data_IF_156358689186
#
_entry.id   IF_156358689186
#
_cell.length_a   1.000
_cell.length_b   1.000
_cell.length_c   1.000
_cell.angle_alpha   90.00
_cell.angle_beta   90.00
_cell.angle_gamma   90.00
#
_symmetry.space_group_name_H-M   'P 1'
#
loop_
_entity.id
_entity.type
_entity.pdbx_description
1 polymer ?
#
# COMPACT_ATOMS: atom_id res chain seq x y z
N UNK A 1 8.67 -0.97 -23.30
CA UNK A 1 8.80 -1.67 -22.34
C UNK A 1 10.26 -1.47 -21.78
N UNK A 2 9.98 -0.82 -20.68
CA UNK A 2 11.70 0.02 -20.02
C UNK A 2 12.59 -1.26 -19.79
N UNK A 3 12.30 -2.40 -19.05
CA UNK A 3 13.06 -3.50 -19.03
C UNK A 3 14.12 -4.47 -20.08
N UNK A 4 15.15 -3.98 -19.90
CA UNK A 4 16.07 -4.08 -20.70
C UNK A 4 17.17 -5.30 -20.53
N UNK A 5 17.07 -4.92 -19.21
CA UNK A 5 18.23 -6.57 -18.91
C UNK A 5 18.08 -7.24 -17.50
N UNK A 6 18.43 -8.40 -17.37
CA UNK A 6 17.85 -9.16 -16.57
C UNK A 6 18.13 -8.63 -14.49
N UNK A 7 19.05 -7.71 -14.55
CA UNK A 7 18.73 -7.14 -13.00
C UNK A 7 17.74 -5.93 -12.80
N UNK A 8 17.22 -5.05 -14.26
CA UNK A 8 16.25 -4.37 -13.90
C UNK A 8 14.57 -5.57 -13.61
N UNK A 9 14.37 -6.74 -14.22
CA UNK A 9 13.69 -7.56 -13.87
C UNK A 9 13.80 -8.00 -12.68
N UNK A 10 14.85 -8.35 -12.38
CA UNK A 10 15.10 -9.04 -10.89
C UNK A 10 14.22 -7.30 -9.64
N UNK A 11 15.13 -6.42 -10.03
CA UNK A 11 14.76 -5.36 -9.05
C UNK A 11 13.12 -5.60 -9.25
N UNK A 12 12.42 -5.32 -10.41
CA UNK A 12 10.61 -5.15 -10.05
C UNK A 12 10.44 -6.04 -9.79
N UNK A 13 10.65 -7.04 -9.79
CA UNK A 13 10.05 -8.28 -9.36
C UNK A 13 10.37 -8.36 -7.75
N UNK A 14 11.07 -8.03 -7.16
CA UNK A 14 11.48 -7.30 -5.77
C UNK A 14 10.38 -6.38 -5.29
N UNK A 15 10.87 -5.57 -6.26
CA UNK A 15 9.47 -4.46 -5.42
C UNK A 15 8.55 -4.73 -5.57
N UNK A 16 7.76 -5.31 -6.52
CA UNK A 16 6.46 -6.35 -6.58
C UNK A 16 5.71 -7.13 -6.10
N UNK A 17 7.13 -8.27 -5.40
CA UNK A 17 6.97 -8.85 -4.39
C UNK A 17 6.76 -7.89 -2.40
N UNK A 18 7.31 -7.19 -2.31
CA UNK A 18 6.71 -6.40 -1.41
C UNK A 18 5.59 -5.60 -1.33
N UNK A 19 5.28 -5.41 -2.64
CA UNK A 19 3.96 -4.32 -2.64
C UNK A 19 2.94 -5.39 -2.48
N UNK A 20 2.61 -6.56 -3.29
CA UNK A 20 1.73 -7.20 -3.53
C UNK A 20 1.76 -8.38 -2.09
N UNK A 21 3.05 -8.77 -1.27
CA UNK A 21 2.77 -9.50 0.09
C UNK A 21 1.86 -7.97 1.00
N UNK A 22 2.18 -7.15 1.13
CA UNK A 22 2.04 -5.67 2.09
C UNK A 22 0.80 -5.60 1.60
N UNK A 23 0.02 -5.83 0.26
CA UNK A 23 -1.23 -5.46 0.03
C UNK A 23 -1.86 -6.35 0.46
N UNK A 24 -1.89 -8.01 0.15
CA UNK A 24 -2.80 -8.78 0.62
C UNK A 24 -2.82 -9.39 2.38
N UNK A 25 -1.54 -8.94 2.82
CA UNK A 25 -1.71 -9.04 4.47
C UNK A 25 -2.54 -7.69 4.75
N UNK A 26 -2.76 -6.89 4.47
CA UNK A 26 -3.45 -5.64 4.52
C UNK A 26 -4.70 -6.09 4.52
N UNK A 27 -5.21 -6.63 3.09
CA UNK A 27 -6.82 -6.78 2.98
C UNK A 27 -6.74 -8.38 3.89
N UNK A 28 -6.22 -9.13 4.43
CA UNK A 28 -6.48 -10.20 5.29
C UNK A 28 -6.24 -9.33 6.78
N UNK A 29 -5.73 -8.29 7.39
CA UNK A 29 -5.60 -7.88 8.13
C UNK A 29 -6.88 -6.99 8.61
N UNK A 30 -7.61 -5.99 7.50
CA UNK A 30 -8.39 -5.44 7.48
C UNK A 30 -10.01 -6.39 8.13
N UNK A 31 -10.36 -5.28 9.09
CA UNK A 31 -11.65 -5.89 10.08
C UNK A 31 -12.40 -4.50 10.68
N UNK A 32 -13.40 -4.80 10.84
CA UNK A 32 -14.57 -3.89 11.14
C UNK A 32 -14.13 -3.36 12.84
N UNK A 33 -14.47 -2.33 13.05
CA UNK A 33 -13.62 -1.43 14.42
C UNK A 33 -12.21 -0.96 14.36
N UNK A 34 -12.01 -1.43 13.29
CA UNK A 34 -10.29 -0.68 12.80
C UNK A 34 -10.43 0.51 11.95
N UNK A 35 -9.34 1.47 12.59
CA UNK A 35 -9.79 3.02 11.99
C UNK A 35 -8.43 2.68 10.53
N UNK A 36 -8.80 3.71 9.60
CA UNK A 36 -7.97 3.12 8.14
C UNK A 36 -6.27 3.78 8.93
N UNK A 37 -5.66 4.74 9.83
CA UNK A 37 -4.53 4.73 10.01
C UNK A 37 -4.10 3.27 10.40
N UNK A 38 -4.98 3.09 11.74
CA UNK A 38 -4.32 1.29 11.99
C UNK A 38 -3.79 0.23 10.64
N UNK A 39 -4.47 0.42 9.62
CA UNK A 39 -4.93 -0.47 8.93
C UNK A 39 -3.25 -0.21 7.70
N UNK A 40 -2.97 1.29 8.06
CA UNK A 40 -2.15 1.91 6.91
C UNK A 40 -0.63 1.60 7.68
N UNK A 41 -0.82 1.79 9.10
CA UNK A 41 0.38 1.56 10.29
C UNK A 41 1.06 0.14 10.20
N UNK A 42 0.34 -0.68 9.75
CA UNK A 42 0.22 -2.36 10.02
C UNK A 42 1.15 -2.67 8.55
N UNK A 43 0.21 -2.13 7.29
CA UNK A 43 1.27 -1.99 6.21
C UNK A 43 2.16 -1.39 5.84
N UNK A 44 2.87 -0.04 6.54
CA UNK A 44 3.96 0.14 6.47
C UNK A 44 4.93 -0.35 7.16
N UNK A 45 4.72 -1.36 8.13
CA UNK A 45 5.66 -2.00 9.07
C UNK A 45 5.83 -3.18 8.23
N UNK A 46 5.41 -3.77 7.28
CA UNK A 46 5.13 -4.79 6.52
C UNK A 46 6.39 -4.13 5.46
N UNK A 47 6.28 -2.88 4.57
CA UNK A 47 7.19 -2.08 3.34
C UNK A 47 8.12 -2.20 4.34
N UNK A 48 8.22 -1.92 5.27
CA UNK A 48 9.60 -2.18 6.13
C UNK A 48 10.33 -3.11 6.42
N UNK A 49 9.49 -3.96 6.75
CA UNK A 49 10.47 -5.46 6.61
C UNK A 49 10.88 -5.95 5.87
N UNK A 50 10.30 -5.25 4.39
CA UNK A 50 11.13 -5.80 3.29
C UNK A 50 12.30 -4.74 2.83
N UNK A 51 12.43 -3.84 3.46
CA UNK A 51 13.49 -2.49 3.26
C UNK A 51 13.09 -1.42 2.28
N UNK A 52 11.58 -1.99 1.80
CA UNK A 52 10.71 -1.33 1.00
C UNK A 52 10.45 0.23 1.69
N UNK A 53 10.32 1.68 0.79
CA UNK A 53 9.68 3.05 1.15
C UNK A 53 8.34 3.09 0.68
N UNK A 54 7.39 3.52 1.37
CA UNK A 54 6.24 3.81 0.46
C UNK A 54 6.19 5.57 -0.47
N UNK A 55 5.83 4.87 -1.59
CA UNK A 55 6.07 5.10 -2.97
C UNK A 55 5.14 7.04 -2.90
N UNK A 56 3.98 6.78 -1.50
CA UNK A 56 2.84 8.11 -1.46
C UNK A 56 3.89 9.01 -0.65
N UNK A 57 4.54 8.56 0.57
CA UNK A 57 5.05 9.44 1.19
C UNK A 57 6.52 9.97 0.66
N UNK A 58 7.30 9.16 0.23
CA UNK A 58 8.50 9.66 -0.44
C UNK A 58 8.68 10.39 -1.14
N UNK A 59 7.41 10.28 -2.39
CA UNK A 59 7.08 10.93 -3.78
C UNK A 59 6.62 12.50 -3.00
N UNK A 60 5.43 12.79 -2.64
CA UNK A 60 4.41 13.67 -2.21
C UNK A 60 4.14 14.40 -0.67
N UNK A 61 5.18 13.60 -0.10
CA UNK A 61 5.05 13.58 1.71
C UNK A 61 3.34 13.48 2.23
N UNK A 62 2.78 12.71 1.14
CA UNK A 62 1.18 12.16 1.47
C UNK A 62 0.88 11.90 3.23
N UNK A 63 -0.18 12.03 3.63
CA UNK A 63 -0.34 11.68 5.14
C UNK A 63 -0.37 10.54 5.24
N UNK A 64 -0.15 9.48 4.85
CA UNK A 64 0.06 7.98 5.22
C UNK A 64 0.83 7.32 4.32
N UNK A 65 0.98 6.08 4.40
CA UNK A 65 2.08 5.31 3.91
C UNK A 65 0.97 4.72 2.56
N UNK A 66 0.04 3.98 2.50
CA UNK A 66 -0.70 3.76 1.74
C UNK A 66 -2.17 4.67 1.57
N UNK A 67 -3.03 3.94 -0.01
CA UNK A 67 -4.33 5.02 -0.17
C UNK A 67 -5.32 3.85 0.57
N UNK A 68 -6.33 4.34 1.54
CA UNK A 68 -7.43 3.65 1.91
C UNK A 68 -8.14 4.52 1.46
N UNK A 69 -9.43 3.73 0.53
CA UNK A 69 -10.38 4.78 -0.02
C UNK A 69 -11.57 3.78 0.47
N UNK A 70 -12.92 4.53 1.15
CA UNK A 70 -14.05 3.62 1.86
C UNK A 70 -15.10 4.11 0.85
N UNK A 71 -15.99 2.93 0.64
CA UNK A 71 -17.49 3.53 -0.22
C UNK A 71 -17.21 4.22 -1.37
N UNK A 72 -17.84 5.64 -1.73
CA UNK A 72 -17.82 6.78 -2.35
C UNK A 72 -16.24 7.19 -2.66
N UNK A 73 -15.21 7.28 -1.70
CA UNK A 73 -14.22 7.64 -2.09
C UNK A 73 -13.41 6.72 -3.25
N UNK A 74 -13.34 7.72 -3.72
CA UNK A 74 -12.54 7.26 -5.76
C UNK A 74 -11.56 6.64 -6.04
N UNK A 75 -10.14 7.25 -5.09
CA UNK A 75 -8.57 7.06 -5.55
C UNK A 75 -8.06 7.89 -4.07
N UNK A 76 -7.11 7.72 -3.69
CA UNK A 76 -6.37 8.79 -2.91
C UNK A 76 -6.74 8.74 -1.43
N UNK A 77 -7.52 7.67 -0.84
CA UNK A 77 -7.60 8.07 0.22
C UNK A 77 -6.95 8.22 1.25
N UNK A 78 -7.02 9.08 2.17
CA UNK A 78 -5.69 9.47 3.04
C UNK A 78 -6.29 9.03 4.65
N UNK A 79 -5.56 7.76 5.23
CA UNK A 79 -5.75 7.17 6.45
C UNK A 79 -5.47 8.24 7.93
N UNK A 80 -6.96 7.86 8.37
CA UNK A 80 -7.38 8.37 9.54
C UNK A 80 -7.86 8.04 10.87
N UNK A 81 -7.05 8.09 12.03
CA UNK A 81 -7.99 7.65 13.13
C UNK A 81 -9.46 8.17 13.33
N UNK A 82 -9.78 8.92 12.68
CA UNK A 82 -11.47 9.21 12.44
C UNK A 82 -12.26 8.60 11.57
N UNK A 83 -11.64 7.58 11.09
CA UNK A 83 -12.28 6.33 9.68
C UNK A 83 -12.15 5.26 10.26
N UNK A 84 -13.19 5.21 11.00
CA UNK A 84 -13.07 3.47 11.36
C UNK A 84 -14.29 2.86 10.31
N UNK A 85 -13.28 1.17 9.98
CA UNK A 85 -14.21 0.26 8.84
C UNK A 85 -15.61 -0.19 9.76
N UNK A 86 -16.45 -0.68 8.98
CA UNK A 86 -17.73 -1.26 9.65
C UNK A 86 -17.65 -2.63 8.46
N UNK A 87 -18.87 -2.85 9.11
CA UNK A 87 -19.46 -4.31 8.34
C UNK A 87 -20.48 -4.26 7.43
N UNK A 88 -20.11 -4.59 5.98
CA UNK A 88 -20.38 -4.09 4.44
C UNK A 88 -19.79 -2.95 4.35
N UNK A 89 -18.69 -2.31 4.79
CA UNK A 89 -17.58 -1.08 4.05
C UNK A 89 -17.18 -2.13 2.83
N UNK A 90 -17.40 -1.24 1.81
CA UNK A 90 -16.15 -1.27 0.58
C UNK A 90 -14.68 -1.00 0.50
N UNK A 91 -14.23 -1.31 0.40
CA UNK A 91 -12.67 -0.79 1.11
C UNK A 91 -11.72 -1.01 -0.31
N UNK A 92 -11.45 0.14 -0.93
CA UNK A 92 -9.53 -0.47 -1.74
C UNK A 92 -8.21 0.43 -0.56
N UNK A 93 -8.00 -0.74 -0.78
CA UNK A 93 -6.64 -0.69 -0.71
C UNK A 93 -5.63 -0.22 -1.90
N UNK A 94 -4.78 0.17 -1.99
CA UNK A 94 -3.62 0.64 -2.79
C UNK A 94 -2.40 0.89 -2.08
N UNK A 95 -1.74 -0.03 -2.61
CA UNK A 95 -0.20 -0.07 -2.18
C UNK A 95 0.79 0.18 -3.22
N UNK A 96 1.54 1.49 -2.92
CA UNK A 96 3.04 1.64 -4.31
C UNK A 96 4.41 1.68 -3.01
N UNK A 97 5.19 0.94 -3.54
CA UNK A 97 6.77 1.29 -2.73
C UNK A 97 7.73 1.54 -3.59
N UNK A 98 8.90 1.63 -3.42
CA UNK A 98 10.37 2.43 -3.92
C UNK A 98 11.17 1.13 -3.06
N UNK A 99 11.81 0.42 -3.93
CA UNK A 99 12.91 -0.57 -3.13
C UNK A 99 13.85 -0.80 -4.27
N UNK A 100 15.44 -0.69 -3.90
CA UNK A 100 16.67 -0.22 -4.78
C UNK A 100 16.63 0.36 -5.85
N UNK A 101 15.57 1.39 -6.31
CA UNK A 101 15.57 2.26 -7.03
C UNK A 101 14.39 1.82 -8.03
N UNK A 102 13.45 0.65 -7.75
CA UNK A 102 12.34 -0.07 -8.22
C UNK A 102 11.10 0.84 -7.90
N UNK A 103 10.07 0.85 -8.23
CA UNK A 103 9.03 1.29 -8.16
C UNK A 103 7.61 0.22 -8.61
N UNK A 104 7.08 -0.10 -7.73
CA UNK A 104 6.31 -0.93 -7.52
C UNK A 104 4.29 -0.66 -7.12
N UNK A 105 3.42 -1.29 -7.90
CA UNK A 105 2.09 -0.15 -7.49
C UNK A 105 1.07 -1.20 -7.55
N UNK A 106 0.06 -1.35 -6.70
CA UNK A 106 -1.21 -2.21 -6.89
C UNK A 106 -1.87 -2.13 -6.02
N UNK A 107 -3.11 -2.06 -6.49
CA UNK A 107 -4.63 -2.16 -5.46
C UNK A 107 -5.58 -3.06 -5.70
N UNK A 108 -6.02 -3.55 -4.47
CA UNK A 108 -6.97 -4.41 -4.37
C UNK A 108 -8.77 -3.89 -3.59
N UNK A 109 -9.69 -4.27 -3.99
CA UNK A 109 -10.79 -3.95 -3.34
C UNK A 109 -11.91 -4.85 -2.76
#
# INVERSE_FOLDING_TARGET
MSITNEAELAGMKKASEAVAITLKEMCSHARPGMSTRELDEYGAGILADFGAKSAPYLTYKFPGWTCISVNNEFCHGIPSDKRILHEGDLVNIDVSAELDGFWSDNGNS
#
